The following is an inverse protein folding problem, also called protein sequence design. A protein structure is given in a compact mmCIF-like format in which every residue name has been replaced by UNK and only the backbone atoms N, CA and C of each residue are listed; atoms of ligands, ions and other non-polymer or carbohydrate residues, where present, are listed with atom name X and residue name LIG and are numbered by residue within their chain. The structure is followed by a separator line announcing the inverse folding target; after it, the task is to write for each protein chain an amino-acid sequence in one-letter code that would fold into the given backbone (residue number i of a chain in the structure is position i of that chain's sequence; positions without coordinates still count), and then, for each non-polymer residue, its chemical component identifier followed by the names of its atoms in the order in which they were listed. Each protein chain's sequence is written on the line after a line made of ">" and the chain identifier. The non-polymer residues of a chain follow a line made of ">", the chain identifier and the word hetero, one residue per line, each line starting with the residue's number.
data_IF_460068984512
#
_entry.id   IF_460068984512
#
_cell.length_a   1.000
_cell.length_b   1.000
_cell.length_c   1.000
_cell.angle_alpha   90.00
_cell.angle_beta   90.00
_cell.angle_gamma   90.00
#
_symmetry.space_group_name_H-M   'P 1'
#
loop_
_entity.id
_entity.type
_entity.pdbx_description
1 polymer ?
#
# COMPACT_ATOMS: atom_id res chain seq x y z
N UNK A 1 -29.18 2.48 -21.88
CA UNK A 1 -28.07 1.43 -22.85
C UNK A 1 -28.48 -0.06 -23.11
N UNK A 2 -28.30 -0.15 -24.31
CA UNK A 2 -28.95 -1.45 -24.77
C UNK A 2 -26.92 -2.50 -24.74
N UNK A 3 -27.25 -3.30 -23.83
CA UNK A 3 -25.68 -3.98 -24.09
C UNK A 3 -26.12 -4.69 -25.28
N UNK A 4 -24.83 -4.76 -25.86
CA UNK A 4 -24.64 -5.05 -26.77
C UNK A 4 -24.11 -6.77 -26.82
N UNK A 5 -25.03 -7.76 -27.17
CA UNK A 5 -24.68 -9.38 -26.99
C UNK A 5 -23.87 -9.74 -27.91
N UNK A 6 -22.92 -9.89 -27.35
CA UNK A 6 -21.65 -10.55 -28.33
C UNK A 6 -21.43 -11.88 -28.45
N UNK A 7 -22.31 -12.85 -28.84
CA UNK A 7 -22.34 -14.19 -28.55
C UNK A 7 -21.71 -14.76 -30.07
N UNK A 8 -21.42 -13.64 -30.87
CA UNK A 8 -20.78 -14.09 -32.11
C UNK A 8 -19.33 -14.10 -31.93
N UNK A 9 -18.38 -13.78 -30.92
CA UNK A 9 -17.31 -13.62 -30.53
C UNK A 9 -16.61 -14.99 -29.72
N UNK A 10 -15.64 -15.60 -30.47
CA UNK A 10 -15.38 -16.29 -29.50
C UNK A 10 -15.24 -16.30 -28.03
N UNK A 11 -15.47 -17.34 -27.28
CA UNK A 11 -15.29 -16.98 -25.83
C UNK A 11 -13.32 -16.68 -25.73
N UNK A 12 -12.99 -15.73 -25.07
CA UNK A 12 -11.97 -15.48 -24.62
C UNK A 12 -11.02 -16.49 -24.19
N UNK A 13 -10.08 -17.56 -24.65
CA UNK A 13 -9.13 -18.52 -23.82
C UNK A 13 -8.79 -17.97 -22.65
N UNK A 14 -9.00 -19.10 -21.78
CA UNK A 14 -8.51 -18.28 -19.69
C UNK A 14 -6.57 -18.35 -20.05
N UNK A 15 -6.75 -16.93 -19.77
CA UNK A 15 -4.98 -16.61 -19.47
C UNK A 15 -4.52 -17.21 -18.50
N UNK A 16 -3.50 -18.46 -18.57
CA UNK A 16 -3.55 -19.24 -17.12
C UNK A 16 -2.40 -18.10 -16.57
N UNK A 17 -2.59 -17.46 -15.49
CA UNK A 17 -1.22 -16.50 -15.08
C UNK A 17 -0.17 -17.50 -14.65
N UNK A 18 1.25 -16.92 -14.98
CA UNK A 18 1.75 -17.49 -14.95
C UNK A 18 2.77 -17.77 -13.61
N UNK A 19 2.42 -18.76 -13.01
CA UNK A 19 3.36 -19.12 -11.36
C UNK A 19 4.63 -17.94 -10.73
N UNK A 20 5.52 -18.21 -11.94
CA UNK A 20 7.00 -17.77 -11.79
C UNK A 20 6.59 -16.00 -11.16
N UNK A 21 5.57 -15.38 -12.53
CA UNK A 21 5.15 -14.09 -12.29
C UNK A 21 4.45 -13.54 -10.96
N UNK A 22 3.33 -14.64 -10.67
CA UNK A 22 3.13 -14.51 -9.29
C UNK A 22 3.74 -14.14 -8.06
N UNK A 23 5.03 -15.04 -7.98
CA UNK A 23 5.99 -14.91 -7.10
C UNK A 23 6.92 -13.80 -6.91
N UNK A 24 7.28 -13.41 -8.42
CA UNK A 24 7.35 -12.21 -8.78
C UNK A 24 7.30 -11.15 -8.06
N UNK A 25 5.89 -10.84 -8.40
CA UNK A 25 4.92 -9.55 -7.62
C UNK A 25 5.21 -9.79 -6.67
N UNK A 26 4.59 -11.22 -5.70
CA UNK A 26 4.56 -11.06 -4.50
C UNK A 26 6.12 -10.85 -3.22
N UNK A 27 6.74 -10.99 -4.20
CA UNK A 27 8.52 -10.51 -3.52
C UNK A 27 8.93 -8.91 -3.76
N UNK A 28 8.25 -8.53 -4.83
CA UNK A 28 8.39 -7.03 -5.18
C UNK A 28 7.65 -6.18 -4.41
N UNK A 29 6.61 -6.50 -3.63
CA UNK A 29 5.23 -6.07 -3.25
C UNK A 29 5.88 -5.83 -1.68
N UNK A 30 6.32 -7.09 -1.40
CA UNK A 30 6.82 -7.53 0.18
C UNK A 30 8.18 -6.34 0.17
N UNK A 31 8.60 -6.51 -0.28
CA UNK A 31 10.39 -5.40 -0.56
C UNK A 31 9.91 -4.34 -0.37
N UNK A 32 8.54 -3.65 -1.37
CA UNK A 32 8.25 -2.46 -1.33
C UNK A 32 7.41 -1.95 -0.10
N UNK A 33 7.22 -2.89 1.03
CA UNK A 33 6.15 -2.53 2.23
C UNK A 33 7.24 -2.36 3.05
N UNK A 34 7.90 -3.51 2.87
CA UNK A 34 8.87 -3.11 4.06
C UNK A 34 9.82 -1.75 3.96
N UNK A 35 9.98 -1.48 2.70
CA UNK A 35 10.97 0.11 2.43
C UNK A 35 10.11 0.54 2.76
N UNK A 36 8.33 1.09 2.90
CA UNK A 36 7.42 2.05 3.02
C UNK A 36 7.28 1.59 4.59
N UNK A 37 7.34 0.79 5.36
CA UNK A 37 7.12 0.84 6.60
C UNK A 37 8.68 1.22 7.31
N UNK A 38 9.74 1.11 6.63
CA UNK A 38 10.68 1.31 7.22
C UNK A 38 11.15 3.05 7.36
N UNK A 39 10.47 3.49 6.63
CA UNK A 39 10.55 5.08 6.12
C UNK A 39 9.73 5.86 7.01
N UNK A 40 8.52 5.30 6.86
CA UNK A 40 7.17 5.69 7.80
C UNK A 40 7.30 5.69 9.12
N UNK A 41 7.75 5.00 10.06
CA UNK A 41 8.68 4.68 11.23
C UNK A 41 9.71 5.65 11.56
N UNK A 42 10.31 5.78 10.65
CA UNK A 42 11.40 7.17 10.96
C UNK A 42 10.91 8.39 10.86
N UNK A 43 10.16 8.46 9.58
CA UNK A 43 9.40 10.05 10.14
C UNK A 43 8.07 10.31 10.90
N UNK A 44 7.77 9.43 11.61
CA UNK A 44 6.26 9.31 12.48
C UNK A 44 7.20 9.41 13.41
N UNK A 45 8.82 8.69 14.09
CA UNK A 45 9.47 9.22 15.03
C UNK A 45 9.64 10.75 15.02
N UNK A 46 10.30 10.97 14.07
CA UNK A 46 11.28 12.34 13.91
C UNK A 46 10.16 13.67 13.77
N UNK A 47 8.61 13.22 13.28
CA UNK A 47 7.77 14.23 13.72
C UNK A 47 7.38 14.57 15.37
N UNK A 48 7.14 13.04 15.48
CA UNK A 48 6.67 13.30 17.20
C UNK A 48 8.11 13.84 17.92
N UNK A 49 8.97 13.71 17.75
CA UNK A 49 10.32 14.12 18.24
C UNK A 49 10.52 15.60 17.96
N UNK A 50 10.31 16.46 17.47
CA UNK A 50 10.24 17.41 15.90
C UNK A 50 9.13 18.73 17.68
N UNK A 51 7.89 17.75 16.88
CA UNK A 51 6.64 18.26 17.94
C UNK A 51 6.74 18.47 19.36
N UNK A 52 7.35 17.53 20.33
CA UNK A 52 7.98 17.42 21.66
C UNK A 52 8.87 18.87 21.85
N UNK A 53 10.13 18.81 20.87
CA UNK A 53 10.59 19.70 20.96
C UNK A 53 10.15 21.34 20.82
N UNK A 54 9.23 21.77 20.11
CA UNK A 54 8.10 22.40 19.54
C UNK A 54 7.40 23.00 20.98
N UNK A 55 7.78 21.48 22.15
CA UNK A 55 6.52 22.31 23.24
C UNK A 55 5.21 21.35 23.16
N UNK A 56 4.90 20.68 22.43
CA UNK A 56 3.60 19.99 22.20
C UNK A 56 3.78 18.97 23.42
N UNK A 57 2.54 18.71 23.95
CA UNK A 57 1.71 17.81 25.23
C UNK A 57 1.50 16.46 24.43
N UNK A 58 2.38 15.36 25.16
CA UNK A 58 2.76 14.00 23.78
C UNK A 58 1.37 13.53 24.07
N UNK A 59 -0.10 13.80 24.66
CA UNK A 59 -1.54 13.19 24.36
C UNK A 59 -1.88 14.01 23.16
N UNK A 60 -1.70 14.95 23.14
CA UNK A 60 -1.95 15.64 21.66
C UNK A 60 -1.38 15.09 20.21
N UNK A 61 -0.06 14.85 20.63
CA UNK A 61 0.94 14.26 19.45
C UNK A 61 0.09 12.71 18.52
N UNK A 62 0.35 12.19 20.06
CA UNK A 62 -0.67 10.69 20.20
C UNK A 62 -1.67 10.71 19.71
N UNK A 63 -2.86 12.28 19.58
CA UNK A 63 -4.39 12.11 19.16
C UNK A 63 -4.28 12.45 17.40
N UNK A 64 -3.13 13.46 17.26
CA UNK A 64 -2.88 13.74 15.85
C UNK A 64 -1.92 12.57 15.23
N UNK A 65 -1.68 11.93 15.24
CA UNK A 65 -1.01 11.23 14.21
C UNK A 65 -2.23 9.75 14.60
N UNK A 66 -3.00 10.15 15.52
CA UNK A 66 -3.48 8.65 15.39
C UNK A 66 -3.42 6.88 16.22
N UNK A 67 -2.49 7.39 17.05
CA UNK A 67 -1.66 6.89 17.62
C UNK A 67 -2.99 6.32 19.25
#
# INVERSE_FOLDING_TARGET
>A
MSVIDCDYLPDPEPITFPPELALLIVRKAAAMAEAFESKALDQMTMDASRALRDGMEPRRIIRQMGL
#
